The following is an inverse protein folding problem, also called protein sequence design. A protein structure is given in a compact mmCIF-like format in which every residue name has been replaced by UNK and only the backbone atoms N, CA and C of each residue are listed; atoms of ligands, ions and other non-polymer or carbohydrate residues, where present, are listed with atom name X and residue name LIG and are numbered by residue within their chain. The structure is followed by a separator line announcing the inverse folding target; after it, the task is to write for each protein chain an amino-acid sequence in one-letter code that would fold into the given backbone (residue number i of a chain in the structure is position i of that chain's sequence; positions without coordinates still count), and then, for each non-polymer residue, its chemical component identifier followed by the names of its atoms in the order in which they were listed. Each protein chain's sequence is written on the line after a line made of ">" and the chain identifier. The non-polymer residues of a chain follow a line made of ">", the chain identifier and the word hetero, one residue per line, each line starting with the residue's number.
data_IF_167146982506
#
_entry.id   IF_167146982506
#
_cell.length_a   1.000
_cell.length_b   1.000
_cell.length_c   1.000
_cell.angle_alpha   90.00
_cell.angle_beta   90.00
_cell.angle_gamma   90.00
#
_symmetry.space_group_name_H-M   'P 1'
#
loop_
_entity.id
_entity.type
_entity.pdbx_description
1 polymer ?
#
# COMPACT_ATOMS: atom_id res chain seq x y z
N UNK A 1 7.27 -12.35 32.42
CA UNK A 1 7.39 -12.16 31.28
C UNK A 1 7.05 -10.03 30.86
N UNK A 2 8.03 -9.79 30.32
CA UNK A 2 7.60 -8.00 30.17
C UNK A 2 6.44 -7.71 29.70
N UNK A 3 6.55 -6.20 29.82
CA UNK A 3 5.27 -5.20 29.14
C UNK A 3 5.45 -5.65 27.35
N UNK A 4 6.35 -5.06 27.06
CA UNK A 4 6.61 -5.46 25.47
C UNK A 4 6.79 -7.01 24.86
N UNK A 5 7.05 -7.74 25.84
CA UNK A 5 7.04 -9.00 25.17
C UNK A 5 5.03 -9.74 25.56
N UNK A 6 4.41 -9.28 26.19
CA UNK A 6 3.06 -9.76 26.24
C UNK A 6 2.41 -8.79 24.92
N UNK A 7 2.58 -7.85 24.44
CA UNK A 7 2.02 -7.06 23.54
C UNK A 7 2.54 -7.43 22.33
N UNK A 8 3.48 -7.86 21.80
CA UNK A 8 3.96 -8.46 20.77
C UNK A 8 3.79 -9.77 20.30
N UNK A 9 3.75 -10.40 21.58
CA UNK A 9 3.06 -12.29 21.41
C UNK A 9 1.35 -12.37 21.06
N UNK A 10 0.84 -11.05 21.16
CA UNK A 10 -0.39 -10.64 21.38
C UNK A 10 -1.30 -9.86 20.01
N UNK A 11 -0.28 -9.23 19.31
CA UNK A 11 -0.35 -8.40 18.09
C UNK A 11 -1.62 -8.94 17.30
N UNK A 12 -2.78 -8.46 17.11
CA UNK A 12 -3.75 -8.16 16.53
C UNK A 12 -3.95 -7.50 14.86
N UNK A 13 -3.71 -7.96 13.79
CA UNK A 13 -3.67 -7.10 12.71
C UNK A 13 -5.02 -7.24 11.86
N UNK A 14 -4.88 -6.15 11.58
CA UNK A 14 -6.59 -6.11 10.71
C UNK A 14 -6.37 -5.82 9.32
N UNK A 15 -6.29 -7.31 8.21
CA UNK A 15 -5.91 -6.87 6.84
C UNK A 15 -6.96 -5.54 5.88
N UNK A 16 -8.36 -5.76 5.99
CA UNK A 16 -9.40 -5.02 5.74
C UNK A 16 -9.23 -3.83 5.93
N UNK A 17 -8.75 -3.13 7.08
CA UNK A 17 -8.73 -1.45 7.85
C UNK A 17 -7.35 -1.32 6.53
N UNK A 18 -6.60 -1.86 6.88
CA UNK A 18 -4.91 -1.53 5.91
C UNK A 18 -5.38 -1.65 4.73
N UNK A 19 -5.84 -2.33 4.08
CA UNK A 19 -6.36 -2.67 2.43
C UNK A 19 -7.79 -1.10 1.84
N UNK A 20 -8.75 -1.17 2.96
CA UNK A 20 -9.56 -0.13 3.07
C UNK A 20 -8.25 1.60 2.99
N UNK A 21 -7.75 1.51 3.73
CA UNK A 21 -6.64 2.66 3.76
C UNK A 21 -5.84 2.66 2.52
N UNK A 22 -5.12 1.58 2.37
CA UNK A 22 -4.23 1.70 1.24
C UNK A 22 -5.28 2.11 -0.39
N UNK A 23 -6.21 1.33 -0.41
CA UNK A 23 -6.84 1.79 -1.64
C UNK A 23 -7.49 3.48 -1.74
N UNK A 24 -7.88 3.44 -0.43
CA UNK A 24 -8.00 5.55 -0.61
C UNK A 24 -6.57 5.96 -0.92
N UNK A 25 -5.50 6.08 -0.35
CA UNK A 25 -4.37 6.64 -0.95
C UNK A 25 -3.40 6.38 -2.25
N UNK A 26 -3.74 5.01 -2.07
CA UNK A 26 -2.78 4.44 -3.59
C UNK A 26 -3.19 5.61 -4.83
N UNK A 27 -4.48 5.53 -5.32
CA UNK A 27 -4.69 6.36 -6.16
C UNK A 27 -3.61 7.82 -6.75
N UNK A 28 -3.80 8.29 -5.86
CA UNK A 28 -2.87 9.85 -5.49
C UNK A 28 -1.17 9.37 -5.69
N UNK A 29 -0.85 8.12 -5.52
CA UNK A 29 0.86 7.85 -5.43
C UNK A 29 1.00 7.02 -6.49
N UNK A 30 0.09 6.07 -7.44
CA UNK A 30 -0.01 5.51 -8.62
C UNK A 30 -0.01 6.71 -9.79
N UNK A 31 -0.17 8.18 -9.96
CA UNK A 31 -0.38 9.18 -10.88
C UNK A 31 0.82 8.78 -11.78
N UNK A 32 2.28 8.98 -11.41
CA UNK A 32 3.13 8.36 -12.73
C UNK A 32 2.93 7.08 -13.23
N UNK A 33 2.48 5.68 -12.37
CA UNK A 33 2.19 4.99 -13.30
C UNK A 33 1.26 4.65 -14.51
N UNK A 34 -0.32 5.99 -14.12
CA UNK A 34 -0.47 6.03 -15.13
C UNK A 34 -0.31 6.93 -16.01
N UNK A 35 0.48 7.80 -15.69
CA UNK A 35 1.45 8.57 -16.68
C UNK A 35 2.22 8.11 -17.98
N UNK A 36 2.88 6.91 -17.19
CA UNK A 36 3.71 5.83 -17.92
C UNK A 36 2.60 4.95 -18.47
N UNK A 37 1.68 4.22 -17.90
CA UNK A 37 0.79 3.67 -19.16
C UNK A 37 0.05 4.69 -20.72
N UNK A 38 -0.46 5.75 -20.07
CA UNK A 38 -0.71 6.43 -21.01
C UNK A 38 0.16 6.72 -22.31
N UNK A 39 1.51 7.08 -21.39
CA UNK A 39 2.55 7.41 -22.39
C UNK A 39 2.62 6.17 -23.35
N UNK A 40 2.80 5.08 -22.85
CA UNK A 40 2.70 3.52 -23.67
C UNK A 40 1.93 4.00 -24.38
N UNK A 41 0.79 3.87 -24.27
CA UNK A 41 -0.54 3.74 -25.36
C UNK A 41 -0.36 4.99 -26.66
N UNK A 42 0.50 5.54 -26.43
CA UNK A 42 0.94 6.66 -27.44
C UNK A 42 0.57 8.01 -26.85
N UNK A 43 -0.19 8.43 -25.53
CA UNK A 43 -0.52 9.94 -25.47
C UNK A 43 0.80 10.56 -24.97
N UNK A 44 0.29 11.92 -25.18
CA UNK A 44 1.67 13.03 -24.50
C UNK A 44 1.80 12.80 -22.79
N UNK A 45 2.45 12.85 -22.52
CA UNK A 45 3.31 13.08 -21.16
C UNK A 45 2.85 14.11 -20.85
N UNK A 46 3.14 15.56 -20.93
CA UNK A 46 2.57 16.76 -20.80
C UNK A 46 1.04 16.80 -20.47
N UNK A 47 0.65 16.57 -21.28
CA UNK A 47 -1.20 16.71 -21.36
C UNK A 47 -1.89 15.84 -20.45
N UNK A 48 -1.16 14.55 -20.20
CA UNK A 48 -1.27 13.34 -19.19
C UNK A 48 -1.36 13.89 -18.20
N UNK A 49 -0.20 14.79 -17.78
CA UNK A 49 0.49 14.91 -16.50
C UNK A 49 -0.65 16.23 -16.57
N UNK A 50 -1.17 17.28 -17.19
CA UNK A 50 -1.68 17.93 -16.51
C UNK A 50 -3.75 17.54 -16.36
N UNK A 51 -3.79 16.58 -17.36
CA UNK A 51 -4.95 15.92 -17.06
C UNK A 51 -5.14 15.69 -15.57
N UNK A 52 -4.20 14.70 -15.32
CA UNK A 52 -3.92 14.11 -13.98
C UNK A 52 -4.51 14.61 -12.49
N UNK A 53 -3.33 15.88 -12.89
CA UNK A 53 -3.29 16.81 -11.57
C UNK A 53 -4.70 17.43 -11.47
N UNK A 54 -5.66 17.99 -12.54
CA UNK A 54 -6.76 18.49 -12.23
C UNK A 54 -7.58 17.57 -11.49
N UNK A 55 -7.70 16.15 -12.23
CA UNK A 55 -8.76 15.43 -11.18
C UNK A 55 -8.07 15.17 -10.40
N UNK A 56 -6.87 14.69 -10.23
CA UNK A 56 -6.31 14.93 -8.63
C UNK A 56 -6.65 15.93 -7.82
N UNK A 57 -6.59 17.34 -8.07
CA UNK A 57 -6.69 18.24 -6.94
C UNK A 57 -8.17 18.30 -6.74
N UNK A 58 -8.90 17.91 -7.70
CA UNK A 58 -10.97 17.79 -7.58
C UNK A 58 -11.15 16.75 -6.17
N UNK A 59 -10.11 15.87 -6.98
CA UNK A 59 -10.23 14.19 -5.76
C UNK A 59 -10.15 14.67 -4.77
N UNK A 60 -8.96 15.29 -4.52
CA UNK A 60 -8.44 15.84 -3.28
C UNK A 60 -9.05 16.94 -2.71
N UNK A 61 -10.19 17.73 -2.85
CA UNK A 61 -10.81 18.62 -2.92
C UNK A 61 -12.02 17.61 -2.07
N UNK A 62 -12.52 16.99 -2.46
CA UNK A 62 -13.75 16.19 -2.23
C UNK A 62 -13.26 14.92 -0.84
N UNK A 63 -12.10 14.83 -0.85
CA UNK A 63 -11.59 14.33 0.22
C UNK A 63 -11.47 15.36 1.74
N UNK A 64 -11.10 16.23 1.39
CA UNK A 64 -10.60 17.27 2.58
C UNK A 64 -11.72 18.09 2.88
N UNK A 65 -12.81 18.63 2.41
CA UNK A 65 -13.33 19.70 2.02
C UNK A 65 -14.67 19.25 2.39
N UNK A 66 -15.09 17.90 1.84
CA UNK A 66 -16.03 17.37 2.17
C UNK A 66 -15.94 16.08 2.71
N UNK A 67 -15.02 15.79 3.09
CA UNK A 67 -15.06 14.05 3.90
C UNK A 67 -15.58 12.99 3.33
N UNK A 68 -15.61 13.05 2.45
CA UNK A 68 -15.86 11.88 1.89
C UNK A 68 -14.43 10.76 0.73
N UNK A 69 -14.97 9.85 0.73
CA UNK A 69 -14.22 9.16 -0.20
C UNK A 69 -13.41 9.48 -1.13
N UNK A 70 -12.07 8.79 -1.64
CA UNK A 70 -11.31 9.59 -2.85
C UNK A 70 -12.06 8.75 -4.31
N UNK A 71 -12.63 9.57 -5.28
CA UNK A 71 -13.16 9.51 -6.68
C UNK A 71 -11.70 9.40 -7.48
N UNK A 72 -10.75 9.78 -7.54
CA UNK A 72 -9.86 9.80 -8.50
C UNK A 72 -10.00 8.86 -9.52
N UNK A 73 -10.21 7.42 -9.04
CA UNK A 73 -10.44 6.33 -10.29
C UNK A 73 -11.54 6.76 -10.90
N UNK A 74 -12.35 6.88 -10.41
CA UNK A 74 -13.79 7.21 -11.06
C UNK A 74 -14.03 8.24 -11.72
N UNK A 75 -13.32 9.10 -11.48
CA UNK A 75 -13.05 10.26 -12.56
C UNK A 75 -11.96 10.11 -13.41
N UNK A 76 -10.86 9.24 -13.41
CA UNK A 76 -10.02 8.92 -14.79
C UNK A 76 -11.20 7.85 -15.30
N UNK A 77 -11.92 6.42 -14.99
CA UNK A 77 -12.62 6.05 -15.69
C UNK A 77 -13.40 6.69 -16.77
N UNK A 78 -14.49 8.02 -15.85
CA UNK A 78 -15.41 9.07 -16.80
C UNK A 78 -14.65 10.09 -17.77
N UNK A 79 -13.15 9.82 -17.80
CA UNK A 79 -12.61 10.87 -18.63
C UNK A 79 -12.01 10.19 -19.70
N UNK A 80 -12.71 10.92 -21.05
CA UNK A 80 -12.75 10.34 -22.23
C UNK A 80 -10.79 9.92 -22.73
N UNK A 81 -10.01 10.76 -22.37
CA UNK A 81 -8.39 10.79 -22.30
C UNK A 81 -7.75 9.46 -21.84
N UNK A 82 -8.66 9.18 -20.78
CA UNK A 82 -7.91 8.02 -20.03
C UNK A 82 -8.50 6.52 -21.32
N UNK A 83 -9.41 6.69 -21.51
CA UNK A 83 -9.93 5.16 -22.77
C UNK A 83 -8.60 4.63 -22.81
N UNK A 84 -7.92 4.28 -23.69
CA UNK A 84 -6.49 3.22 -23.55
C UNK A 84 -6.33 2.53 -22.79
N UNK A 85 -6.29 2.97 -21.09
CA UNK A 85 -5.72 2.35 -20.58
C UNK A 85 -7.09 2.33 -19.07
N UNK A 86 -8.28 1.94 -19.57
CA UNK A 86 -9.12 1.59 -18.78
C UNK A 86 -9.05 0.05 -18.39
N UNK A 87 -8.73 -0.98 -19.10
CA UNK A 87 -8.55 -2.07 -19.29
C UNK A 87 -7.73 -2.63 -18.11
N UNK A 88 -6.79 -2.09 -17.82
CA UNK A 88 -5.23 -2.07 -16.92
C UNK A 88 -5.50 -1.34 -15.96
N UNK A 89 -6.32 -0.16 -15.35
CA UNK A 89 -6.41 0.77 -14.41
C UNK A 89 -6.36 -0.24 -13.29
N UNK A 90 -7.10 -1.23 -13.17
CA UNK A 90 -7.00 -2.17 -11.79
C UNK A 90 -5.52 -2.81 -11.42
N UNK A 91 -4.62 -3.19 -12.63
CA UNK A 91 -3.59 -3.28 -12.44
C UNK A 91 -2.47 -2.34 -11.85
N UNK A 92 -3.06 -1.16 -12.20
CA UNK A 92 -1.50 -0.07 -12.16
C UNK A 92 -2.03 0.06 -10.68
N UNK A 93 -2.68 0.09 -10.00
CA UNK A 93 -3.68 0.26 -8.76
C UNK A 93 -3.06 -1.17 -8.01
N UNK A 94 -2.21 -2.26 -8.31
CA UNK A 94 -2.33 -3.55 -7.38
C UNK A 94 -1.54 -3.18 -5.99
N UNK A 95 -1.61 -2.59 -4.97
CA UNK A 95 -0.64 -2.40 -4.05
C UNK A 95 0.63 -3.22 -3.77
N UNK A 96 0.52 -4.31 -4.18
CA UNK A 96 1.37 -5.16 -4.39
C UNK A 96 2.62 -5.00 -5.00
N UNK A 97 2.21 -4.48 -6.48
CA UNK A 97 3.35 -3.85 -6.75
C UNK A 97 4.30 -2.20 -5.95
N UNK A 98 3.56 -1.97 -5.21
CA UNK A 98 4.27 -0.53 -4.69
C UNK A 98 5.28 -1.01 -3.69
N UNK A 99 5.63 -1.86 -2.83
CA UNK A 99 6.31 -2.40 -1.98
C UNK A 99 7.48 -2.63 -1.80
N UNK A 100 8.15 -2.28 -3.50
CA UNK A 100 9.22 -2.20 -3.49
C UNK A 100 9.98 -3.93 -3.12
N UNK A 101 11.12 -3.67 -2.28
CA UNK A 101 11.40 -4.94 -1.84
C UNK A 101 11.77 -5.10 -0.63
N UNK A 102 10.15 -4.86 0.00
CA UNK A 102 9.81 -4.59 1.47
C UNK A 102 10.53 -6.18 2.04
N UNK A 103 9.88 -7.25 1.40
CA UNK A 103 9.56 -8.80 1.45
C UNK A 103 10.99 -9.23 1.92
N UNK A 104 11.82 -8.91 0.80
CA UNK A 104 13.11 -9.24 0.88
C UNK A 104 13.62 -9.05 1.96
N UNK A 105 14.19 -7.53 1.94
CA UNK A 105 14.09 -6.92 3.05
C UNK A 105 14.46 -7.39 4.57
N UNK A 106 13.07 -7.84 4.52
CA UNK A 106 12.29 -8.21 6.09
C UNK A 106 13.34 -10.02 5.78
N UNK A 107 12.82 -10.93 5.13
CA UNK A 107 13.62 -12.36 5.11
C UNK A 107 15.36 -11.91 5.31
N UNK A 108 16.01 -10.94 4.45
CA UNK A 108 17.18 -11.09 4.12
C UNK A 108 17.56 -10.67 5.86
N UNK A 109 16.76 -9.60 6.43
CA UNK A 109 17.23 -9.06 7.93
C UNK A 109 17.26 -10.21 8.77
N UNK A 110 16.13 -10.90 8.77
CA UNK A 110 15.78 -11.93 9.67
C UNK A 110 16.80 -13.04 9.53
N UNK A 111 17.36 -13.68 8.60
CA UNK A 111 18.60 -14.61 7.86
C UNK A 111 19.81 -14.04 8.52
N UNK A 112 20.06 -12.81 8.01
CA UNK A 112 21.34 -12.65 8.19
C UNK A 112 21.87 -11.83 9.61
N UNK A 113 20.93 -11.55 10.56
CA UNK A 113 21.11 -10.26 11.31
C UNK A 113 20.15 -10.94 13.05
N UNK A 114 19.00 -11.38 12.57
CA UNK A 114 17.99 -11.35 14.01
C UNK A 114 18.43 -12.58 14.37
N UNK A 115 18.19 -13.41 13.76
CA UNK A 115 18.09 -15.20 13.97
C UNK A 115 19.50 -15.66 14.52
N UNK A 116 20.51 -15.05 13.99
CA UNK A 116 22.14 -15.48 14.62
C UNK A 116 22.17 -14.82 15.94
N UNK A 117 21.62 -13.84 16.03
CA UNK A 117 21.79 -13.09 17.51
C UNK A 117 20.78 -13.34 18.13
N UNK A 118 20.07 -13.77 17.86
CA UNK A 118 18.99 -14.75 19.39
C UNK A 118 19.16 -15.99 19.25
N UNK A 119 19.83 -17.02 18.67
CA UNK A 119 19.88 -18.40 18.44
C UNK A 119 20.18 -18.69 19.74
N UNK A 120 21.46 -18.33 20.76
CA UNK A 120 21.95 -18.81 21.87
C UNK A 120 20.83 -18.83 23.08
N UNK A 121 19.85 -18.23 22.88
CA UNK A 121 18.89 -17.72 23.65
C UNK A 121 17.38 -18.87 23.40
N UNK A 122 17.62 -19.87 22.34
CA UNK A 122 16.05 -20.25 21.40
C UNK A 122 15.86 -21.39 22.94
N UNK A 123 16.53 -21.88 24.03
CA UNK A 123 15.94 -22.32 25.42
C UNK A 123 15.07 -21.72 25.74
N UNK A 124 15.47 -20.41 26.21
CA UNK A 124 15.15 -19.33 26.96
C UNK A 124 13.51 -19.12 26.64
N UNK A 125 13.55 -19.00 25.11
CA UNK A 125 12.91 -18.49 24.06
C UNK A 125 11.33 -19.28 24.41
N UNK A 126 11.84 -21.04 24.02
CA UNK A 126 10.90 -21.83 24.07
C UNK A 126 10.07 -21.68 25.98
N UNK A 127 10.90 -21.45 26.80
CA UNK A 127 10.54 -22.06 28.12
C UNK A 127 9.32 -20.87 28.55
N UNK A 128 9.59 -19.71 27.96
CA UNK A 128 8.98 -18.27 28.09
C UNK A 128 7.03 -18.56 27.99
N UNK A 129 6.37 -19.51 27.41
CA UNK A 129 5.52 -20.06 26.92
C UNK A 129 4.48 -18.28 25.96
N UNK A 130 3.66 -19.19 25.36
CA UNK A 130 2.57 -17.81 24.53
C UNK A 130 1.64 -17.30 25.34
N UNK A 131 1.16 -16.55 25.44
CA UNK A 131 0.18 -15.74 26.11
C UNK A 131 -0.87 -15.79 25.20
N UNK A 132 -2.20 -17.17 26.02
CA UNK A 132 -2.92 -16.90 25.29
C UNK A 132 -4.10 -15.65 25.17
N UNK A 133 -4.56 -15.06 23.99
CA UNK A 133 -5.18 -14.24 23.87
C UNK A 133 -6.68 -14.65 23.52
N UNK A 134 -7.71 -14.42 24.63
CA UNK A 134 -8.92 -14.68 24.56
C UNK A 134 -9.61 -13.95 24.19
N UNK A 135 -9.67 -13.77 22.21
CA UNK A 135 -10.32 -13.25 21.62
C UNK A 135 -11.62 -13.61 21.13
#
# INVERSE_FOLDING_TARGET
>A
MGTLHNISDGLVVYPKVIERRVNQELPFMATENIIMAMVKAGGDRQECHEQIRVLSQEAGNVVKREGKDNDLVERIRRTNYFKPIHQILDTLLDASTFIGRAPKQVDQFLDKEADPHIAKYTEKMKALGTSDLNL
#
